data_IF_548358465366
#
_entry.id   IF_548358465366
#
_cell.length_a   1.000
_cell.length_b   1.000
_cell.length_c   1.000
_cell.angle_alpha   90.00
_cell.angle_beta   90.00
_cell.angle_gamma   90.00
#
_symmetry.space_group_name_H-M   'P 1'
#
loop_
_entity.id
_entity.type
_entity.pdbx_description
1 polymer ?
#
# COMPACT_ATOMS: atom_id res chain seq x y z
N UNK A 1 -6.85 23.98 53.88
CA UNK A 1 -5.55 22.89 52.38
C UNK A 1 -6.82 21.43 53.07
N UNK A 2 -7.95 20.95 52.21
CA UNK A 2 -8.01 19.90 52.36
C UNK A 2 -7.90 18.99 51.22
N UNK A 3 -6.89 18.22 51.36
CA UNK A 3 -6.41 17.27 50.49
C UNK A 3 -7.54 16.19 50.27
N UNK A 4 -8.16 16.03 49.10
CA UNK A 4 -9.09 14.76 48.90
C UNK A 4 -7.82 13.77 48.55
N UNK A 5 -7.59 12.80 49.39
CA UNK A 5 -7.50 11.13 49.38
C UNK A 5 -8.50 10.46 48.20
N UNK A 6 -8.26 10.82 47.20
CA UNK A 6 -8.48 9.09 46.46
C UNK A 6 -9.78 8.29 46.48
N UNK A 7 -10.19 8.39 44.82
CA UNK A 7 -11.33 7.70 44.79
C UNK A 7 -11.83 6.23 44.73
N UNK A 8 -12.97 6.00 44.79
CA UNK A 8 -13.34 4.51 45.24
C UNK A 8 -13.16 3.48 44.12
N UNK A 9 -12.53 2.49 44.79
CA UNK A 9 -12.49 1.24 43.88
C UNK A 9 -13.91 1.01 44.04
N UNK A 10 -14.50 -0.06 43.52
CA UNK A 10 -15.55 -1.05 43.59
C UNK A 10 -16.89 -0.69 42.56
N UNK A 11 -16.81 -0.88 41.25
CA UNK A 11 -18.03 -0.98 40.65
C UNK A 11 -17.57 -2.57 39.81
N UNK A 12 -18.69 -3.31 40.04
CA UNK A 12 -19.00 -4.86 39.53
C UNK A 12 -19.26 -4.20 38.31
N UNK A 13 -18.48 -5.02 37.09
CA UNK A 13 -19.60 -5.92 35.90
C UNK A 13 -18.58 -6.66 34.79
N UNK A 14 -18.42 -7.12 34.21
CA UNK A 14 -19.06 -8.41 33.89
C UNK A 14 -18.21 -9.42 33.75
N UNK A 15 -18.61 -10.60 34.79
CA UNK A 15 -17.89 -11.77 34.91
C UNK A 15 -19.28 -12.47 33.79
N UNK A 16 -19.43 -12.47 32.74
CA UNK A 16 -20.56 -13.82 32.17
C UNK A 16 -20.23 -14.61 32.24
N UNK A 17 -20.68 -15.62 32.60
CA UNK A 17 -21.28 -17.10 32.66
C UNK A 17 -20.43 -17.93 31.48
N UNK A 18 -19.98 -18.90 32.35
CA UNK A 18 -19.45 -20.09 31.02
C UNK A 18 -18.48 -21.45 31.60
N UNK A 19 -18.95 -21.69 32.73
CA UNK A 19 -18.08 -23.15 33.52
C UNK A 19 -19.10 -24.03 33.13
N UNK A 20 -19.55 -24.68 31.83
CA UNK A 20 -19.97 -25.81 31.73
C UNK A 20 -18.93 -26.16 31.21
N UNK A 21 -18.13 -27.45 31.60
CA UNK A 21 -17.02 -28.41 30.92
C UNK A 21 -17.72 -29.47 30.08
N UNK A 22 -17.78 -29.75 28.83
CA UNK A 22 -17.65 -30.77 28.09
C UNK A 22 -17.93 -30.47 26.21
N UNK A 23 -17.26 -31.05 26.08
CA UNK A 23 -15.97 -31.63 24.36
C UNK A 23 -15.45 -30.08 24.10
N UNK A 24 -14.09 -30.70 24.03
CA UNK A 24 -13.05 -29.82 23.02
C UNK A 24 -13.72 -29.49 21.47
N UNK A 25 -13.61 -27.96 21.37
CA UNK A 25 -13.33 -27.14 19.90
C UNK A 25 -13.20 -25.75 20.20
N UNK A 26 -12.41 -25.67 19.16
CA UNK A 26 -11.61 -24.44 18.96
C UNK A 26 -12.26 -23.38 19.00
N UNK A 27 -11.74 -22.61 20.21
CA UNK A 27 -12.38 -21.19 20.42
C UNK A 27 -11.76 -19.65 19.66
N UNK A 28 -10.48 -20.49 19.10
CA UNK A 28 -9.41 -19.19 19.08
C UNK A 28 -9.75 -18.84 17.47
N UNK A 29 -10.58 -18.89 17.27
CA UNK A 29 -10.85 -18.26 15.42
C UNK A 29 -11.40 -17.61 15.03
N UNK A 30 -12.75 -17.21 16.28
CA UNK A 30 -14.01 -15.83 15.97
C UNK A 30 -13.13 -14.70 15.88
N UNK A 31 -12.70 -14.29 16.93
CA UNK A 31 -11.86 -13.25 17.49
C UNK A 31 -10.67 -12.77 16.64
N UNK A 32 -9.93 -13.68 15.74
CA UNK A 32 -8.89 -13.48 14.93
C UNK A 32 -9.28 -12.89 13.85
N UNK A 33 -10.25 -13.52 13.11
CA UNK A 33 -11.30 -13.08 11.27
C UNK A 33 -11.79 -11.99 11.72
N UNK A 34 -12.47 -11.40 13.01
CA UNK A 34 -12.88 -10.13 13.14
C UNK A 34 -12.25 -9.24 13.36
N UNK A 35 -10.92 -9.29 14.15
CA UNK A 35 -9.98 -8.61 14.02
C UNK A 35 -8.95 -8.19 12.35
N UNK A 36 -8.81 -9.77 12.10
CA UNK A 36 -8.41 -9.38 10.49
C UNK A 36 -8.99 -8.56 9.73
N UNK A 37 -10.05 -8.61 9.80
CA UNK A 37 -11.22 -8.45 8.81
C UNK A 37 -11.58 -6.69 8.69
N UNK A 38 -11.20 -6.17 10.01
CA UNK A 38 -11.06 -4.65 10.66
C UNK A 38 -10.04 -4.34 10.12
N UNK A 39 -8.56 -4.67 10.61
CA UNK A 39 -7.71 -4.02 9.85
C UNK A 39 -7.49 -4.09 8.32
N UNK A 40 -7.86 -5.25 7.72
CA UNK A 40 -7.78 -5.08 6.32
C UNK A 40 -9.02 -4.31 5.32
N UNK A 41 -10.28 -3.56 6.52
CA UNK A 41 -11.21 -2.60 5.79
C UNK A 41 -10.22 -1.29 6.26
N UNK A 42 -9.86 -0.96 7.38
CA UNK A 42 -9.35 0.40 7.85
C UNK A 42 -7.68 0.46 6.35
N UNK A 43 -7.47 -0.62 6.33
CA UNK A 43 -6.22 -0.55 5.15
C UNK A 43 -6.31 -0.38 3.99
N UNK A 44 -7.16 -0.50 3.51
CA UNK A 44 -8.55 -0.54 2.47
C UNK A 44 -8.67 1.28 2.31
N UNK A 45 -8.96 1.73 3.24
CA UNK A 45 -9.51 2.86 3.36
C UNK A 45 -8.40 4.05 3.08
N UNK A 46 -6.81 3.75 3.64
CA UNK A 46 -6.11 3.87 3.45
C UNK A 46 -5.25 4.57 2.48
N UNK A 47 -5.22 3.01 1.44
CA UNK A 47 -5.25 2.97 0.25
C UNK A 47 -5.63 3.90 -0.85
N UNK A 48 -7.12 3.83 -0.42
CA UNK A 48 -7.87 4.56 -1.37
C UNK A 48 -8.04 5.90 -1.32
N UNK A 49 -7.53 6.53 0.27
CA UNK A 49 -7.41 8.32 0.16
C UNK A 49 -5.87 8.35 -0.81
N UNK A 50 -4.65 7.53 -0.63
CA UNK A 50 -3.80 7.74 -1.12
C UNK A 50 -3.83 7.95 -3.00
N UNK A 51 -4.43 6.94 -3.26
CA UNK A 51 -4.81 7.00 -4.87
C UNK A 51 -5.97 7.49 -5.19
N UNK A 52 -6.96 8.26 -4.44
CA UNK A 52 -7.90 9.00 -4.66
C UNK A 52 -7.47 10.63 -4.61
N UNK A 53 -6.29 11.04 -3.91
CA UNK A 53 -5.63 12.15 -3.83
C UNK A 53 -4.88 12.38 -5.23
N UNK A 54 -3.82 10.99 -5.30
CA UNK A 54 -2.73 11.10 -6.46
C UNK A 54 -4.05 11.35 -7.74
N UNK A 55 -4.66 10.53 -7.71
CA UNK A 55 -5.93 11.05 -9.20
C UNK A 55 -6.39 12.26 -9.60
N UNK A 56 -5.93 13.10 -8.43
CA UNK A 56 -6.62 14.55 -8.92
C UNK A 56 -5.64 15.19 -9.84
N UNK A 57 -4.38 14.62 -10.24
CA UNK A 57 -3.44 15.13 -10.46
C UNK A 57 -3.07 14.33 -12.02
N UNK A 58 -4.00 13.74 -12.59
CA UNK A 58 -4.35 12.65 -13.56
C UNK A 58 -4.61 13.70 -14.70
N UNK A 59 -4.20 14.15 -15.85
CA UNK A 59 -3.56 13.18 -16.72
C UNK A 59 -2.04 13.93 -16.02
N UNK A 60 -1.21 13.66 -15.61
CA UNK A 60 0.27 14.22 -15.20
C UNK A 60 1.49 13.91 -15.85
N UNK A 61 1.91 15.13 -16.78
CA UNK A 61 3.35 14.68 -17.35
C UNK A 61 4.37 14.95 -16.38
N UNK A 62 4.84 13.70 -16.03
CA UNK A 62 5.96 13.24 -15.43
C UNK A 62 7.99 13.40 -16.06
N UNK A 63 8.21 13.41 -17.44
CA UNK A 63 8.97 14.22 -18.16
C UNK A 63 9.01 14.67 -19.85
N UNK A 64 9.37 15.04 -20.14
CA UNK A 64 9.49 14.96 -21.90
C UNK A 64 8.61 14.27 -22.53
N UNK A 65 8.41 13.11 -22.14
CA UNK A 65 7.97 11.90 -23.12
C UNK A 65 6.80 11.06 -22.37
N UNK A 66 6.44 11.16 -21.49
CA UNK A 66 5.93 10.15 -20.69
C UNK A 66 4.90 11.13 -19.59
N UNK A 67 3.35 10.58 -19.82
CA UNK A 67 2.36 10.92 -18.91
C UNK A 67 1.89 9.83 -18.40
N UNK A 68 1.75 10.09 -16.84
CA UNK A 68 0.93 9.22 -16.02
C UNK A 68 -0.99 9.47 -16.31
N UNK A 69 -1.18 8.19 -16.50
CA UNK A 69 -2.84 8.65 -17.23
C UNK A 69 -3.84 8.00 -16.20
N UNK A 70 -3.44 6.83 -15.39
CA UNK A 70 -3.91 6.18 -14.73
C UNK A 70 -3.36 5.31 -13.35
N UNK A 71 -4.05 5.43 -12.12
CA UNK A 71 -3.21 4.87 -10.99
C UNK A 71 -4.39 3.98 -10.48
N UNK A 72 -4.54 2.97 -10.25
CA UNK A 72 -5.35 1.58 -9.21
C UNK A 72 -4.67 0.56 -8.81
N UNK A 73 -5.83 0.07 -7.67
CA UNK A 73 -5.20 -1.11 -6.78
C UNK A 73 -5.60 -2.18 -6.90
N UNK A 74 -4.73 -3.21 -7.19
CA UNK A 74 -5.17 -4.21 -7.21
C UNK A 74 -4.29 -5.19 -6.37
N UNK A 75 -5.19 -5.71 -5.76
CA UNK A 75 -4.45 -6.98 -4.39
C UNK A 75 -3.23 -6.52 -4.18
N UNK A 76 -3.35 -5.08 -3.00
CA UNK A 76 -2.33 -4.76 -2.08
C UNK A 76 -1.36 -4.23 -2.77
N UNK A 77 -1.55 -4.08 -4.10
CA UNK A 77 -0.47 -3.41 -4.98
C UNK A 77 -1.42 -1.79 -6.02
N UNK A 78 -0.37 -0.89 -6.01
CA UNK A 78 -0.68 -0.17 -6.19
C UNK A 78 -0.08 -0.03 -7.67
N UNK A 79 -1.17 0.31 -8.83
CA UNK A 79 -0.36 0.23 -10.48
C UNK A 79 -0.46 1.38 -11.16
N UNK A 80 0.24 2.08 -11.86
CA UNK A 80 0.78 2.78 -12.42
C UNK A 80 0.90 2.95 -13.70
N UNK A 81 -0.23 3.34 -14.59
CA UNK A 81 -0.49 3.07 -16.21
C UNK A 81 0.39 4.63 -16.87
N UNK A 82 1.72 4.44 -17.57
CA UNK A 82 2.41 5.71 -18.08
C UNK A 82 1.80 5.80 -19.85
N UNK A 83 1.50 6.68 -20.52
CA UNK A 83 1.34 6.53 -22.22
C UNK A 83 2.93 7.47 -22.80
N UNK A 84 3.32 6.86 -23.14
CA UNK A 84 4.62 7.68 -23.50
C UNK A 84 4.30 8.11 -25.15
N UNK A 85 4.78 9.25 -25.37
CA UNK A 85 4.63 10.20 -26.48
C UNK A 85 5.89 9.99 -27.41
N UNK A 86 6.28 8.83 -28.21
CA UNK A 86 7.55 9.10 -28.86
C UNK A 86 7.44 7.23 -29.63
N UNK A 87 7.98 7.57 -30.93
CA UNK A 87 8.06 6.37 -31.50
C UNK A 87 8.61 4.95 -30.77
N UNK A 88 8.38 3.84 -31.14
CA UNK A 88 8.62 2.23 -30.73
C UNK A 88 10.28 2.60 -31.02
N UNK A 89 10.88 2.92 -32.34
CA UNK A 89 11.93 2.38 -33.37
C UNK A 89 12.58 3.72 -32.99
N UNK A 90 12.15 4.96 -32.32
CA UNK A 90 13.40 5.50 -31.35
C UNK A 90 13.58 4.82 -30.00
N UNK A 91 12.66 4.21 -29.64
CA UNK A 91 13.17 4.15 -27.94
C UNK A 91 14.63 2.53 -28.30
N UNK A 92 15.33 3.23 -27.73
CA UNK A 92 16.36 2.20 -27.00
C UNK A 92 16.09 1.21 -25.88
N UNK A 93 14.84 0.30 -26.10
CA UNK A 93 14.20 -0.31 -24.74
C UNK A 93 14.84 -0.74 -23.57
N UNK A 94 15.74 -1.28 -23.91
CA UNK A 94 16.79 -2.10 -22.62
C UNK A 94 17.48 -0.38 -22.17
N UNK A 95 17.99 -0.06 -22.39
CA UNK A 95 18.65 0.62 -21.56
C UNK A 95 17.43 1.93 -20.72
N UNK A 96 16.11 2.01 -21.73
CA UNK A 96 15.59 3.11 -21.28
C UNK A 96 14.97 2.11 -20.20
N UNK A 97 14.19 1.15 -19.99
CA UNK A 97 13.91 -0.37 -18.79
C UNK A 97 14.52 -0.02 -17.77
N UNK A 98 16.31 -0.45 -18.05
CA UNK A 98 17.92 0.01 -16.82
C UNK A 98 17.15 1.33 -15.81
N UNK A 99 17.38 2.00 -16.78
CA UNK A 99 17.62 3.74 -16.05
C UNK A 99 15.95 4.06 -15.46
N UNK A 100 15.36 3.95 -15.85
CA UNK A 100 13.83 3.60 -15.31
C UNK A 100 13.69 2.64 -14.20
N UNK A 101 14.18 1.72 -14.21
CA UNK A 101 13.67 0.62 -12.50
C UNK A 101 15.20 1.72 -11.75
N UNK A 102 15.91 2.23 -12.20
CA UNK A 102 17.17 2.47 -11.23
C UNK A 102 16.83 3.56 -10.75
N UNK A 103 16.10 4.38 -11.24
CA UNK A 103 15.72 6.00 -10.81
C UNK A 103 14.33 5.22 -10.06
N UNK A 104 13.64 4.79 -10.21
CA UNK A 104 11.98 4.47 -9.33
C UNK A 104 12.19 3.91 -8.07
N UNK A 105 13.54 2.71 -8.22
CA UNK A 105 13.95 2.08 -6.87
C UNK A 105 14.55 2.91 -6.13
N UNK A 106 15.54 4.16 -6.91
CA UNK A 106 15.86 4.94 -5.87
C UNK A 106 14.78 5.63 -5.19
N UNK A 107 14.02 5.85 -5.75
CA UNK A 107 12.52 7.51 -5.06
C UNK A 107 12.13 6.25 -4.06
N UNK A 108 11.29 4.96 -4.53
CA UNK A 108 10.33 4.17 -3.80
C UNK A 108 11.54 3.21 -2.56
N UNK A 109 12.86 3.40 -2.51
CA UNK A 109 13.39 2.96 -1.37
C UNK A 109 14.39 4.17 -0.60
N UNK A 110 13.48 5.17 -0.86
CA UNK A 110 13.77 6.70 0.13
C UNK A 110 13.51 6.16 1.77
N UNK A 111 13.72 7.13 2.28
CA UNK A 111 13.73 6.76 3.66
C UNK A 111 12.97 7.86 4.27
N UNK A 112 12.19 8.45 3.65
CA UNK A 112 10.90 9.56 4.05
C UNK A 112 9.92 9.02 4.80
N UNK A 113 9.27 9.27 6.23
CA UNK A 113 8.41 8.85 6.71
C UNK A 113 7.27 8.63 6.10
N UNK A 114 6.97 9.35 5.25
CA UNK A 114 5.41 9.29 4.41
C UNK A 114 5.44 8.10 3.48
N UNK A 115 6.84 8.42 2.68
CA UNK A 115 7.15 7.14 1.81
C UNK A 115 7.04 5.49 2.29
N UNK A 116 7.68 5.13 3.53
CA UNK A 116 7.77 4.75 4.50
C UNK A 116 6.40 3.70 4.69
N UNK A 117 5.52 4.92 5.13
CA UNK A 117 4.31 4.48 5.29
C UNK A 117 3.12 4.16 3.93
N UNK A 118 3.80 4.97 2.82
CA UNK A 118 3.09 4.34 1.96
C UNK A 118 3.37 3.10 1.33
N UNK A 119 4.86 2.88 1.48
CA UNK A 119 4.92 1.44 1.11
C UNK A 119 4.86 0.20 2.35
N UNK A 120 4.62 0.80 3.21
CA UNK A 120 4.02 -0.57 3.96
C UNK A 120 2.60 -0.74 3.76
N UNK A 121 1.35 0.22 2.84
CA UNK A 121 0.47 0.03 2.95
C UNK A 121 0.14 -0.56 2.20
N UNK A 122 1.17 -0.66 0.88
CA UNK A 122 0.91 -2.05 -0.47
C UNK A 122 1.76 -2.66 -0.35
N UNK A 123 1.30 -3.83 1.06
CA UNK A 123 2.59 -5.09 0.96
C UNK A 123 2.99 -5.95 -0.54
N UNK A 124 2.46 -5.39 -1.17
CA UNK A 124 2.96 -6.08 -2.52
C UNK A 124 3.30 -5.44 -3.64
N UNK A 125 3.49 -4.08 -3.05
CA UNK A 125 4.56 -3.18 -3.85
C UNK A 125 3.73 -2.49 -4.79
N UNK A 126 4.39 -1.46 -5.84
CA UNK A 126 4.25 -1.12 -6.70
C UNK A 126 4.39 -1.75 -8.10
N UNK A 127 3.72 -1.23 -9.13
CA UNK A 127 3.54 -1.53 -10.46
C UNK A 127 3.90 -0.66 -11.37
N UNK A 128 4.98 -0.18 -12.20
CA UNK A 128 4.68 0.56 -13.18
C UNK A 128 5.20 -0.05 -14.61
N UNK A 129 3.66 0.28 -15.47
CA UNK A 129 3.51 0.43 -16.74
C UNK A 129 3.55 1.20 -17.69
N UNK A 130 4.06 1.04 -18.74
CA UNK A 130 4.64 1.81 -19.70
C UNK A 130 4.27 1.65 -20.71
N UNK A 131 3.56 2.44 -21.80
CA UNK A 131 2.86 2.14 -23.13
C UNK A 131 3.22 3.09 -24.44
N UNK A 132 3.04 2.26 -25.26
CA UNK A 132 3.34 3.48 -26.44
C UNK A 132 1.69 2.95 -27.44
N UNK A 133 1.08 3.98 -27.70
CA UNK A 133 -0.64 3.26 -29.14
C UNK A 133 -0.89 2.31 -28.35
N UNK A 134 -1.20 2.18 -26.69
CA UNK A 134 -1.92 1.53 -26.23
C UNK A 134 -0.99 0.03 -25.92
N UNK A 135 -0.03 -0.55 -26.30
CA UNK A 135 0.35 -1.59 -26.30
C UNK A 135 1.72 -1.10 -25.17
N UNK A 136 1.61 -2.17 -24.38
CA UNK A 136 2.67 -2.00 -23.22
C UNK A 136 3.90 -3.04 -23.96
N UNK A 137 5.02 -1.92 -23.83
CA UNK A 137 6.06 -2.02 -23.94
C UNK A 137 6.90 -2.57 -22.96
N UNK A 138 7.03 -2.21 -21.68
CA UNK A 138 7.90 -3.08 -20.84
C UNK A 138 7.12 -2.30 -19.27
N UNK A 139 7.48 -2.78 -18.06
CA UNK A 139 6.73 -2.55 -17.09
C UNK A 139 8.20 -2.86 -15.81
N UNK A 140 7.76 -2.26 -14.70
CA UNK A 140 8.92 -2.27 -13.65
C UNK A 140 7.89 -2.32 -12.13
N UNK A 141 8.20 -3.50 -11.92
CA UNK A 141 7.44 -3.80 -9.94
C UNK A 141 8.92 -3.71 -9.33
N UNK A 142 8.22 -3.39 -7.75
CA UNK A 142 9.36 -2.84 -6.74
C UNK A 142 8.58 -3.50 -5.63
N UNK A 143 9.70 -3.96 -4.88
CA UNK A 143 8.71 -4.65 -3.60
C UNK A 143 9.30 -4.38 -2.37
N UNK A 144 8.86 -4.55 -0.97
CA UNK A 144 10.20 -3.77 0.36
C UNK A 144 11.20 -4.40 0.22
N UNK A 145 11.48 -5.92 -0.79
CA UNK A 145 12.76 -6.67 -0.74
C UNK A 145 13.73 -6.21 -1.93
N UNK A 146 13.53 -4.94 -2.70
CA UNK A 146 14.01 -4.40 -3.27
C UNK A 146 14.52 -3.47 -2.35
N UNK A 147 14.55 -3.05 -1.50
CA UNK A 147 14.84 -1.74 -0.41
C UNK A 147 15.95 -2.10 0.18
N UNK A 148 15.87 -3.80 0.67
CA UNK A 148 17.23 -4.25 1.51
C UNK A 148 18.42 -4.18 0.64
N UNK A 149 19.35 -3.31 1.08
CA UNK A 149 20.41 -3.43 0.64
C UNK A 149 21.12 -4.94 0.95
N UNK A 150 21.98 -5.81 0.45
CA UNK A 150 22.98 -6.74 0.97
C UNK A 150 23.86 -6.35 1.21
#
# INVERSE_FOLDING_TARGET
>A
MKVLKIIALMSMSLVLFGCDNSKSADANKASSDIAQSTEKSELGKIQDAYINDAKRYLPKKVDSNSNLVDIYKENDTINYKYVMDINKDELDLPRTKKITTSNLKQVYCGTNPELVKFRESFANGVNHYYYIKDKEIFSVHLSLADCETK
#
